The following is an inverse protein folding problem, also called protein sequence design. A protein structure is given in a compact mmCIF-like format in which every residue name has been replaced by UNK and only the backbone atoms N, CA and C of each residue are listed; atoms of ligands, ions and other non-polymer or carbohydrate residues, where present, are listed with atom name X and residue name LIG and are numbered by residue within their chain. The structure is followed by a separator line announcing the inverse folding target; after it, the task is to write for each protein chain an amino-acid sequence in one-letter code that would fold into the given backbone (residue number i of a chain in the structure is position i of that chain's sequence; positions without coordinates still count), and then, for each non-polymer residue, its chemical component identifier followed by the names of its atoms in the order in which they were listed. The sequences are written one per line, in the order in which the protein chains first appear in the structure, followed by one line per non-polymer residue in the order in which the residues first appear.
data_IF_897595037284
#
_entry.id   IF_897595037284
#
_cell.length_a   1.000
_cell.length_b   1.000
_cell.length_c   1.000
_cell.angle_alpha   90.00
_cell.angle_beta   90.00
_cell.angle_gamma   90.00
#
_symmetry.space_group_name_H-M   'P 1'
#
loop_
_entity.id
_entity.type
_entity.pdbx_description
1 polymer ?
#
# COMPACT_ATOMS: atom_id res chain seq x y z
N UNK A 1 -13.54 15.75 -52.88
CA UNK A 1 -14.84 15.35 -53.44
C UNK A 1 -15.36 14.58 -52.65
N UNK A 2 -16.45 15.41 -52.66
CA UNK A 2 -17.78 16.32 -52.30
C UNK A 2 -17.76 17.26 -50.76
N UNK A 3 -17.61 18.31 -50.26
CA UNK A 3 -18.35 19.75 -50.51
C UNK A 3 -19.63 19.48 -50.14
N UNK A 4 -20.50 19.77 -49.62
CA UNK A 4 -21.72 20.59 -48.98
C UNK A 4 -21.96 21.00 -47.68
N UNK A 5 -21.62 22.18 -47.55
CA UNK A 5 -23.01 23.30 -47.16
C UNK A 5 -24.03 23.10 -46.43
N UNK A 6 -24.23 23.37 -45.29
CA UNK A 6 -24.08 25.00 -44.93
C UNK A 6 -26.23 25.17 -45.08
N UNK A 7 -26.11 25.35 -43.96
CA UNK A 7 -27.72 25.67 -43.87
C UNK A 7 -27.98 27.08 -42.66
N UNK A 8 -27.75 28.12 -42.83
CA UNK A 8 -28.72 28.81 -42.38
C UNK A 8 -28.83 29.23 -40.83
N UNK A 9 -28.01 30.20 -40.29
CA UNK A 9 -28.60 31.25 -39.63
C UNK A 9 -29.30 32.82 -39.77
N UNK A 10 -30.42 32.89 -39.94
CA UNK A 10 -31.00 34.03 -39.86
C UNK A 10 -32.58 34.11 -39.01
N UNK A 11 -32.49 34.73 -37.97
CA UNK A 11 -33.06 36.04 -37.58
C UNK A 11 -34.60 35.79 -37.84
N UNK A 12 -35.27 35.72 -36.56
CA UNK A 12 -36.56 36.54 -36.12
C UNK A 12 -37.03 36.14 -34.39
N UNK A 13 -36.33 36.77 -33.72
CA UNK A 13 -36.90 37.77 -32.69
C UNK A 13 -38.39 37.45 -33.15
N UNK A 14 -39.35 37.13 -32.19
CA UNK A 14 -40.23 37.84 -31.16
C UNK A 14 -40.58 37.60 -29.83
N UNK A 15 -40.36 38.12 -29.26
CA UNK A 15 -41.19 38.44 -28.08
C UNK A 15 -41.90 37.07 -27.54
N UNK A 16 -41.12 36.79 -26.16
CA UNK A 16 -42.31 36.40 -24.99
C UNK A 16 -41.38 36.26 -24.01
N UNK A 17 -41.31 37.70 -23.14
CA UNK A 17 -40.29 37.79 -21.89
C UNK A 17 -40.91 37.74 -20.51
N UNK A 18 -42.06 35.98 -20.59
CA UNK A 18 -42.45 35.91 -19.14
C UNK A 18 -42.36 34.44 -19.34
N UNK A 19 -41.90 33.86 -18.38
CA UNK A 19 -41.45 33.02 -17.75
C UNK A 19 -40.13 32.89 -16.47
N UNK A 20 -40.14 33.14 -15.20
CA UNK A 20 -39.19 33.33 -14.52
C UNK A 20 -38.24 32.07 -14.41
N UNK A 21 -37.49 32.22 -14.22
CA UNK A 21 -36.00 31.11 -13.93
C UNK A 21 -36.60 30.10 -12.78
N UNK A 22 -36.52 28.70 -13.30
CA UNK A 22 -36.68 28.15 -12.42
C UNK A 22 -35.72 27.85 -11.38
N UNK A 23 -34.38 28.97 -11.50
CA UNK A 23 -33.20 28.67 -10.20
C UNK A 23 -33.76 28.96 -8.93
N UNK A 24 -34.96 29.62 -8.80
CA UNK A 24 -35.02 30.16 -7.58
C UNK A 24 -36.65 29.56 -7.05
N UNK A 25 -36.53 28.12 -6.79
CA UNK A 25 -37.28 27.49 -5.92
C UNK A 25 -37.46 26.07 -5.81
N UNK A 26 -35.76 25.78 -5.67
CA UNK A 26 -35.50 25.01 -4.84
C UNK A 26 -34.11 24.86 -3.48
N UNK A 27 -34.34 26.52 -3.36
CA UNK A 27 -33.57 26.67 -2.12
C UNK A 27 -34.54 26.63 -0.69
N UNK A 28 -35.91 26.38 -0.62
CA UNK A 28 -36.67 26.04 0.40
C UNK A 28 -37.90 24.99 0.61
N UNK A 29 -36.96 24.28 0.08
CA UNK A 29 -37.50 22.35 0.71
C UNK A 29 -36.30 21.79 0.98
N UNK A 30 -35.23 22.12 1.47
CA UNK A 30 -34.28 20.52 1.45
C UNK A 30 -33.43 21.15 3.15
N UNK A 31 -34.12 22.09 4.15
CA UNK A 31 -33.24 22.08 5.33
C UNK A 31 -34.03 20.89 6.38
N UNK A 32 -33.82 20.07 5.65
CA UNK A 32 -34.26 18.42 6.86
C UNK A 32 -33.50 17.12 6.72
N UNK A 33 -32.69 17.24 5.38
CA UNK A 33 -31.87 16.02 5.86
C UNK A 33 -30.67 15.86 5.57
N UNK A 34 -29.57 17.49 5.60
CA UNK A 34 -28.02 17.44 5.15
C UNK A 34 -27.77 17.62 6.70
N UNK A 35 -27.70 17.62 7.72
CA UNK A 35 -27.03 17.78 8.74
C UNK A 35 -27.08 16.44 9.61
N UNK A 36 -27.45 15.27 8.94
CA UNK A 36 -27.44 14.26 9.71
C UNK A 36 -26.67 13.20 8.81
N UNK A 37 -26.15 14.01 7.64
CA UNK A 37 -25.50 12.76 6.55
C UNK A 37 -24.16 13.05 6.54
N UNK A 38 -23.79 13.91 7.45
CA UNK A 38 -22.08 14.86 7.28
C UNK A 38 -21.43 14.74 8.40
N UNK A 39 -21.93 12.79 9.34
CA UNK A 39 -21.36 12.60 10.53
C UNK A 39 -21.40 11.06 10.23
N UNK A 40 -20.58 10.53 8.98
CA UNK A 40 -20.28 9.02 9.44
C UNK A 40 -19.00 9.19 8.41
N UNK A 41 -18.75 9.82 8.23
CA UNK A 41 -17.33 10.17 7.25
C UNK A 41 -16.36 9.70 8.46
N UNK A 42 -16.58 9.12 9.91
CA UNK A 42 -15.56 9.10 10.41
C UNK A 42 -14.26 8.29 10.47
N UNK A 43 -13.27 9.04 10.59
CA UNK A 43 -11.86 8.70 11.09
C UNK A 43 -11.34 7.68 10.34
N UNK A 44 -10.76 7.72 9.09
CA UNK A 44 -9.96 6.42 8.28
C UNK A 44 -8.66 6.58 9.27
N UNK A 45 -8.92 5.61 10.47
CA UNK A 45 -6.92 6.03 11.18
C UNK A 45 -6.50 5.15 10.45
N UNK A 46 -5.51 5.50 9.62
CA UNK A 46 -4.07 5.03 9.76
C UNK A 46 -3.57 4.12 9.70
N UNK A 47 -3.31 3.07 10.05
CA UNK A 47 -2.87 1.73 10.76
C UNK A 47 -1.00 1.96 10.81
N UNK A 48 -0.73 3.25 11.85
CA UNK A 48 0.65 3.33 12.18
C UNK A 48 1.26 2.18 12.41
N UNK A 49 1.74 1.31 11.47
CA UNK A 49 2.79 -0.21 11.65
C UNK A 49 3.19 -0.64 10.43
N UNK A 50 4.15 -1.30 10.54
CA UNK A 50 4.53 -1.95 9.75
C UNK A 50 3.80 -3.32 9.38
N UNK A 51 3.23 -3.69 8.52
CA UNK A 51 2.76 -4.40 8.03
C UNK A 51 3.24 -5.76 7.59
N UNK A 52 3.61 -7.05 8.35
CA UNK A 52 4.59 -8.14 7.83
C UNK A 52 4.16 -8.54 6.55
N UNK A 53 2.91 -9.04 6.21
CA UNK A 53 2.59 -9.62 5.21
C UNK A 53 2.90 -8.79 3.69
N UNK A 54 2.99 -7.27 3.69
CA UNK A 54 2.88 -7.01 2.52
C UNK A 54 4.17 -6.00 2.37
N UNK A 55 4.48 -5.64 3.41
CA UNK A 55 6.00 -4.81 3.29
C UNK A 55 7.25 -5.74 3.66
N UNK A 56 7.47 -7.00 4.88
CA UNK A 56 8.11 -7.54 4.97
C UNK A 56 8.55 -9.09 4.30
N UNK A 57 7.43 -9.65 4.41
CA UNK A 57 6.96 -10.74 3.64
C UNK A 57 8.11 -10.85 1.97
N UNK A 58 7.61 -9.68 1.14
CA UNK A 58 7.56 -10.00 -0.18
C UNK A 58 9.47 -9.78 -0.18
N UNK A 59 10.25 -8.98 1.11
CA UNK A 59 11.72 -8.73 0.68
C UNK A 59 12.32 -10.21 1.61
N UNK A 60 11.83 -10.69 2.58
CA UNK A 60 12.37 -12.67 2.84
C UNK A 60 12.12 -13.28 1.68
N UNK A 61 10.64 -13.12 1.20
CA UNK A 61 10.60 -13.93 -0.11
C UNK A 61 11.80 -14.17 -1.68
N UNK A 62 11.93 -12.79 -1.65
CA UNK A 62 13.20 -12.59 -2.90
C UNK A 62 14.59 -12.69 -2.61
N UNK A 63 14.80 -12.40 -1.20
CA UNK A 63 16.31 -12.66 -0.75
C UNK A 63 16.57 -13.88 0.15
N UNK A 64 15.71 -13.89 0.95
CA UNK A 64 15.96 -15.09 2.63
C UNK A 64 15.81 -16.62 1.62
N UNK A 65 14.14 -16.76 1.43
CA UNK A 65 13.43 -17.92 1.46
C UNK A 65 13.84 -18.75 0.58
N UNK A 66 14.66 -18.75 -0.40
CA UNK A 66 15.20 -19.50 -1.50
C UNK A 66 16.57 -20.44 -0.81
N UNK A 67 17.51 -19.75 0.65
CA UNK A 67 18.33 -20.63 1.05
C UNK A 67 18.17 -21.03 2.68
N UNK A 68 16.88 -20.15 3.21
CA UNK A 68 15.87 -20.20 4.59
C UNK A 68 14.49 -20.65 4.71
N UNK A 69 14.16 -21.23 3.86
CA UNK A 69 13.02 -20.96 3.63
C UNK A 69 12.22 -22.97 3.27
N UNK A 70 11.17 -23.46 3.66
CA UNK A 70 10.48 -24.48 3.20
C UNK A 70 11.19 -25.51 2.46
N UNK A 71 11.91 -25.04 1.48
CA UNK A 71 12.91 -25.53 0.38
C UNK A 71 14.09 -26.00 0.44
N UNK A 72 14.63 -25.11 1.36
CA UNK A 72 16.35 -24.93 1.86
C UNK A 72 15.83 -24.28 2.91
N UNK A 73 16.68 -25.17 3.46
CA UNK A 73 16.67 -24.90 4.99
C UNK A 73 18.94 -24.56 5.24
N UNK A 74 19.41 -23.66 4.77
CA UNK A 74 20.48 -23.73 5.49
C UNK A 74 21.12 -23.51 6.74
N UNK A 75 22.08 -24.16 7.36
CA UNK A 75 22.17 -23.94 8.52
C UNK A 75 21.08 -24.22 9.80
N UNK A 76 20.63 -25.28 8.49
CA UNK A 76 19.06 -25.47 9.69
C UNK A 76 18.43 -24.13 10.22
N UNK A 77 18.14 -23.07 9.48
CA UNK A 77 17.91 -21.49 9.77
C UNK A 77 16.22 -21.75 8.81
N UNK A 78 15.61 -21.39 9.37
CA UNK A 78 14.05 -20.75 8.61
C UNK A 78 13.38 -19.59 9.01
N UNK A 79 13.00 -18.83 7.99
CA UNK A 79 12.60 -17.37 8.38
C UNK A 79 11.18 -16.78 7.77
N UNK A 80 10.54 -18.11 6.90
CA UNK A 80 8.93 -17.76 6.99
C UNK A 80 8.24 -18.16 7.75
N UNK A 81 8.75 -18.99 8.71
CA UNK A 81 7.31 -19.00 10.08
C UNK A 81 8.21 -18.24 11.23
N UNK A 82 7.40 -17.50 11.88
CA UNK A 82 7.65 -16.89 13.10
C UNK A 82 8.33 -17.69 14.05
N UNK A 83 7.69 -19.15 14.44
CA UNK A 83 8.55 -19.39 15.51
C UNK A 83 9.91 -20.25 15.20
N UNK A 84 10.39 -20.20 13.65
CA UNK A 84 11.07 -20.98 13.48
C UNK A 84 12.61 -19.80 13.21
N UNK A 85 12.13 -18.62 13.03
CA UNK A 85 13.15 -17.44 12.91
C UNK A 85 12.99 -17.00 14.41
N UNK A 86 12.21 -17.32 15.28
CA UNK A 86 12.99 -16.90 17.24
C UNK A 86 14.00 -17.90 17.35
N UNK A 87 13.59 -18.89 17.29
CA UNK A 87 14.53 -20.54 17.07
C UNK A 87 15.80 -20.61 16.80
N UNK A 88 16.04 -19.66 15.52
CA UNK A 88 16.87 -19.70 14.66
C UNK A 88 18.02 -21.01 13.96
N UNK A 89 18.59 -21.02 13.44
CA UNK A 89 19.35 -22.01 13.07
C UNK A 89 20.77 -22.86 13.80
N UNK A 90 21.71 -23.44 13.37
CA UNK A 90 23.02 -23.85 13.44
C UNK A 90 23.75 -22.61 14.73
N UNK A 91 23.54 -21.47 14.80
CA UNK A 91 24.05 -20.50 14.90
C UNK A 91 24.00 -20.98 16.48
N UNK A 92 22.38 -21.37 16.76
CA UNK A 92 22.18 -21.46 18.47
C UNK A 92 22.07 -20.19 19.14
N UNK A 93 21.85 -19.14 18.15
CA UNK A 93 21.39 -17.88 18.30
C UNK A 93 19.79 -17.32 17.89
N UNK A 94 19.08 -16.78 18.23
CA UNK A 94 17.65 -16.09 17.57
C UNK A 94 18.22 -14.87 16.60
N UNK A 95 17.40 -15.28 15.19
CA UNK A 95 17.51 -15.35 13.94
C UNK A 95 16.91 -13.90 14.39
N UNK A 96 15.90 -13.39 14.20
CA UNK A 96 15.10 -12.66 14.59
C UNK A 96 14.58 -12.49 16.23
N UNK A 97 15.18 -11.21 17.12
CA UNK A 97 14.74 -10.88 18.38
C UNK A 97 13.31 -9.73 18.40
N UNK A 98 12.04 -10.19 19.26
CA UNK A 98 11.18 -9.22 18.94
C UNK A 98 11.91 -8.37 20.05
N UNK A 99 11.15 -7.20 19.37
CA UNK A 99 11.74 -6.02 20.08
C UNK A 99 12.80 -5.20 19.78
N UNK A 100 14.00 -5.74 19.81
CA UNK A 100 15.44 -5.83 20.10
C UNK A 100 16.44 -6.39 18.57
N UNK A 101 15.93 -5.07 17.59
CA UNK A 101 16.77 -5.57 16.09
C UNK A 101 18.29 -5.84 16.11
N UNK A 102 18.77 -5.21 17.61
CA UNK A 102 20.58 -5.24 17.55
C UNK A 102 20.65 -6.78 18.53
N UNK A 103 20.23 -7.42 18.70
CA UNK A 103 20.03 -8.79 19.02
C UNK A 103 19.96 -9.63 17.98
N UNK A 104 19.19 -9.36 16.84
CA UNK A 104 18.58 -10.78 15.80
C UNK A 104 20.12 -10.53 15.05
N UNK A 105 20.56 -11.95 15.41
CA UNK A 105 21.24 -12.88 14.39
C UNK A 105 21.43 -12.70 12.87
N UNK A 106 20.27 -12.44 12.00
CA UNK A 106 19.69 -12.03 10.83
C UNK A 106 20.55 -10.61 10.70
N UNK A 107 20.17 -9.08 11.43
CA UNK A 107 20.40 -7.85 11.12
C UNK A 107 22.36 -7.91 11.54
N UNK A 108 22.95 -8.88 12.16
CA UNK A 108 24.18 -9.13 12.02
C UNK A 108 24.53 -8.98 10.91
N UNK A 109 24.36 -10.30 10.64
CA UNK A 109 24.55 -11.09 9.08
C UNK A 109 24.51 -10.38 8.26
N UNK A 110 22.96 -9.51 7.57
CA UNK A 110 23.18 -8.49 6.48
C UNK A 110 24.04 -7.49 6.41
N UNK A 111 24.52 -7.11 7.67
CA UNK A 111 25.17 -5.49 8.04
C UNK A 111 27.02 -6.14 8.02
N UNK A 112 26.63 -7.25 8.09
CA UNK A 112 28.44 -7.57 8.28
C UNK A 112 29.29 -7.44 6.98
N UNK A 113 30.81 -7.28 6.89
CA UNK A 113 31.30 -7.15 5.71
C UNK A 113 32.28 -9.05 5.56
N UNK A 114 32.92 -9.51 6.50
CA UNK A 114 33.12 -10.40 6.41
C UNK A 114 32.69 -11.61 6.02
N UNK A 115 33.43 -13.10 6.25
CA UNK A 115 32.97 -14.23 5.74
C UNK A 115 31.45 -14.58 5.51
N UNK A 116 31.18 -14.47 7.24
CA UNK A 116 29.52 -14.54 7.19
C UNK A 116 28.43 -14.18 6.93
N UNK A 117 29.17 -13.14 6.18
CA UNK A 117 27.73 -11.98 5.90
C UNK A 117 26.50 -12.47 4.98
N UNK A 118 25.92 -12.14 5.26
CA UNK A 118 24.83 -11.96 4.11
C UNK A 118 24.15 -11.15 3.22
N UNK A 119 23.44 -11.49 1.65
CA UNK A 119 23.83 -12.80 1.36
C UNK A 119 25.44 -13.33 0.79
N UNK A 120 25.96 -14.63 0.51
CA UNK A 120 27.29 -15.11 0.53
C UNK A 120 27.48 -15.29 -0.29
N UNK A 121 26.96 -14.50 -1.61
CA UNK A 121 27.59 -14.85 -3.13
C UNK A 121 26.23 -13.35 -3.74
N UNK A 122 27.01 -12.70 -4.46
CA UNK A 122 26.33 -11.13 -4.56
C UNK A 122 26.86 -10.18 -4.26
N UNK A 123 25.93 -8.85 -4.62
CA UNK A 123 25.97 -7.96 -3.94
C UNK A 123 25.17 -7.94 -2.83
N UNK A 124 25.98 -6.96 -1.48
CA UNK A 124 25.08 -7.04 -0.50
C UNK A 124 23.76 -6.02 -0.53
N UNK A 125 22.52 -6.68 0.28
CA UNK A 125 21.99 -5.91 0.15
C UNK A 125 21.79 -4.53 0.91
N UNK A 126 21.57 -3.42 -0.10
CA UNK A 126 21.77 -2.33 0.39
C UNK A 126 20.59 -1.36 0.22
#
# INVERSE_FOLDING_TARGET
MHRFEGHDYDMCFLFHWTHLPVFLRFIIVFPFCLRKFFLIFGLAATVFGVDFNREVRPILSEHCFQCHGLDQQKSKLRLDFEEFAHKGGKSGLMAVASGKPDKSEMIRRVTDRGEDRMPPKGKGLT
#
